data_IF_677133820197
#
_entry.id   IF_677133820197
#
_cell.length_a   1.000
_cell.length_b   1.000
_cell.length_c   1.000
_cell.angle_alpha   90.00
_cell.angle_beta   90.00
_cell.angle_gamma   90.00
#
_symmetry.space_group_name_H-M   'P 1'
#
loop_
_entity.id
_entity.type
_entity.pdbx_description
1 polymer ?
#
# COMPACT_ATOMS: atom_id res chain seq x y z
N UNK A 1 14.58 9.00 5.49
CA UNK A 1 14.80 10.25 6.42
C UNK A 1 15.41 9.78 7.77
N UNK A 2 17.25 9.76 7.24
CA UNK A 2 18.27 9.31 8.40
C UNK A 2 19.10 10.84 8.09
N UNK A 3 18.98 11.77 7.55
CA UNK A 3 20.12 12.61 7.31
C UNK A 3 19.83 13.20 8.58
N UNK A 4 21.26 13.90 9.41
CA UNK A 4 21.58 14.68 10.25
C UNK A 4 20.48 15.72 10.77
N UNK A 5 20.30 16.58 9.67
CA UNK A 5 19.29 17.69 10.09
C UNK A 5 17.84 17.23 10.27
N UNK A 6 17.27 16.09 9.56
CA UNK A 6 15.58 15.09 9.61
C UNK A 6 15.74 15.17 11.23
N UNK A 7 16.79 14.44 12.07
CA UNK A 7 16.94 13.79 12.57
C UNK A 7 16.89 14.78 13.94
N UNK A 8 17.72 15.84 13.99
CA UNK A 8 17.85 16.50 14.74
C UNK A 8 16.40 17.49 15.06
N UNK A 9 15.70 17.85 13.63
CA UNK A 9 14.55 18.34 14.24
C UNK A 9 13.84 17.60 14.72
N UNK A 10 13.41 16.25 14.37
CA UNK A 10 12.68 15.05 14.79
C UNK A 10 12.99 14.92 16.41
N UNK A 11 13.83 15.33 16.92
CA UNK A 11 14.23 14.91 18.04
C UNK A 11 13.96 16.33 19.30
N UNK A 12 14.52 17.74 18.13
CA UNK A 12 14.00 18.78 18.94
C UNK A 12 12.88 19.62 18.32
N UNK A 13 11.99 19.42 18.52
CA UNK A 13 10.86 20.27 17.53
C UNK A 13 10.52 21.63 18.47
N UNK A 14 9.90 22.30 17.33
CA UNK A 14 10.26 23.70 18.19
C UNK A 14 8.68 23.65 18.56
N UNK A 15 8.42 24.84 19.39
CA UNK A 15 7.34 25.42 20.78
C UNK A 15 6.03 25.02 19.12
N UNK A 16 5.80 25.32 18.47
CA UNK A 16 4.46 25.35 17.34
C UNK A 16 4.52 23.86 17.11
N UNK A 17 5.59 22.93 16.68
CA UNK A 17 5.31 21.76 16.27
C UNK A 17 4.97 20.50 17.20
N UNK A 18 5.80 20.97 18.79
CA UNK A 18 4.79 20.17 20.03
C UNK A 18 3.60 20.34 20.08
N UNK A 19 2.42 21.52 19.73
CA UNK A 19 1.10 22.13 19.76
C UNK A 19 0.70 21.44 18.76
N UNK A 20 1.10 21.61 17.54
CA UNK A 20 0.56 21.37 16.27
C UNK A 20 0.81 19.75 15.24
N UNK A 21 1.52 19.32 15.86
CA UNK A 21 2.06 17.64 15.03
C UNK A 21 1.29 16.95 15.38
N UNK A 22 0.67 16.51 14.04
CA UNK A 22 -0.34 15.24 13.98
C UNK A 22 0.03 14.07 14.95
N UNK A 23 1.60 13.76 15.35
CA UNK A 23 2.17 12.89 16.48
C UNK A 23 1.67 12.79 17.50
N UNK A 24 0.90 14.75 18.08
CA UNK A 24 0.74 14.97 18.92
C UNK A 24 -0.67 15.33 19.35
N UNK A 25 -1.59 15.74 18.02
CA UNK A 25 -2.78 15.80 17.99
C UNK A 25 -3.68 15.11 17.36
N UNK A 26 -3.52 14.33 16.99
CA UNK A 26 -4.06 13.89 15.78
C UNK A 26 -4.11 12.19 16.88
N UNK A 27 -5.54 11.98 16.72
CA UNK A 27 -6.81 11.09 17.07
C UNK A 27 -6.49 9.67 16.15
N UNK A 28 -6.46 10.05 15.07
CA UNK A 28 -6.05 9.01 13.78
C UNK A 28 -5.13 9.55 13.09
N UNK A 29 -3.75 8.68 13.22
CA UNK A 29 -2.62 9.10 12.67
C UNK A 29 -1.68 8.23 12.29
N UNK A 30 -1.17 7.61 11.65
CA UNK A 30 -0.26 6.40 11.01
C UNK A 30 1.30 7.23 10.35
N UNK A 31 2.02 7.05 10.58
CA UNK A 31 3.79 7.15 10.11
C UNK A 31 3.97 5.77 9.75
N UNK A 32 4.18 5.62 8.25
CA UNK A 32 5.01 4.29 8.34
C UNK A 32 5.82 4.55 6.81
N UNK A 33 7.41 4.56 7.01
CA UNK A 33 8.28 4.27 5.54
C UNK A 33 8.24 3.72 5.17
N UNK A 34 8.19 3.24 4.31
CA UNK A 34 8.17 2.16 3.11
C UNK A 34 9.06 2.11 1.34
N UNK A 35 9.66 0.87 1.28
CA UNK A 35 10.10 0.52 0.15
C UNK A 35 9.40 0.21 -0.68
N UNK A 36 9.51 0.42 -1.70
CA UNK A 36 8.71 -0.54 -2.64
C UNK A 36 9.64 -1.89 -3.47
N UNK A 37 8.75 -3.08 -3.19
CA UNK A 37 9.40 -4.19 -3.35
C UNK A 37 9.00 -5.01 -5.11
N UNK A 38 7.82 -4.38 -5.45
CA UNK A 38 7.28 -4.57 -6.37
C UNK A 38 6.38 -3.70 -7.16
N UNK A 39 6.52 -3.42 -8.47
CA UNK A 39 7.61 -3.43 -9.40
C UNK A 39 8.89 -3.21 -9.13
N UNK A 40 10.13 -3.99 -9.31
CA UNK A 40 11.27 -3.90 -8.70
C UNK A 40 12.55 -2.93 -9.72
N UNK A 41 11.60 -2.17 -10.61
CA UNK A 41 12.19 -1.48 -11.59
C UNK A 41 10.59 -0.57 -12.52
N UNK A 42 10.84 0.58 -11.75
CA UNK A 42 9.80 1.59 -12.82
C UNK A 42 9.94 2.04 -13.87
N UNK A 43 9.58 1.71 -15.09
CA UNK A 43 9.46 2.49 -16.43
C UNK A 43 9.84 4.06 -16.36
N UNK A 44 9.90 5.05 -17.16
CA UNK A 44 9.78 5.97 -16.92
C UNK A 44 8.90 6.59 -17.66
N UNK A 45 7.30 5.79 -18.19
CA UNK A 45 6.36 5.81 -18.41
C UNK A 45 5.07 5.64 -17.37
N UNK A 46 5.72 4.66 -15.99
CA UNK A 46 4.79 4.45 -14.80
C UNK A 46 5.35 5.66 -13.85
N UNK A 47 6.24 6.20 -13.86
CA UNK A 47 7.25 7.18 -13.06
C UNK A 47 6.60 8.50 -13.87
N UNK A 48 6.43 8.74 -14.35
CA UNK A 48 5.88 10.15 -15.61
C UNK A 48 4.06 10.01 -15.75
N UNK A 49 3.69 8.82 -15.76
CA UNK A 49 1.94 8.61 -15.60
C UNK A 49 1.10 9.79 -14.32
N UNK A 50 -0.26 10.09 -14.61
CA UNK A 50 -0.95 10.41 -13.87
C UNK A 50 -1.64 9.80 -12.53
N UNK A 51 -1.72 11.14 -11.73
CA UNK A 51 -2.01 10.25 -10.54
C UNK A 51 -3.79 9.33 -10.81
N UNK A 52 -3.64 8.14 -10.46
CA UNK A 52 -4.59 7.10 -10.30
C UNK A 52 -6.06 8.55 -9.85
N UNK A 53 -7.42 7.76 -10.35
CA UNK A 53 -8.58 8.26 -10.09
C UNK A 53 -8.83 7.66 -8.90
N UNK A 54 -8.59 6.67 -8.11
CA UNK A 54 -9.05 5.62 -6.62
C UNK A 54 -7.48 5.12 -6.81
N UNK A 55 -7.84 4.79 -5.40
CA UNK A 55 -6.67 3.43 -4.81
C UNK A 55 -7.25 2.63 -3.62
N UNK A 56 -6.94 1.64 -3.79
CA UNK A 56 -6.93 0.76 -2.95
C UNK A 56 -5.57 0.27 -2.08
N UNK A 57 -5.32 0.50 -0.71
CA UNK A 57 -4.14 0.83 -0.29
C UNK A 57 -4.60 -0.24 0.90
N UNK A 58 -3.83 -1.39 1.21
CA UNK A 58 -4.11 -2.85 2.21
C UNK A 58 -3.09 -2.79 2.90
N UNK A 59 -2.83 -2.91 4.32
CA UNK A 59 -2.16 -2.31 5.34
C UNK A 59 -2.35 -3.91 6.24
N UNK A 60 -0.80 -4.90 6.42
CA UNK A 60 -0.82 -6.13 6.78
C UNK A 60 0.23 -6.39 7.28
N UNK A 61 0.32 -7.36 8.33
CA UNK A 61 1.49 -8.39 8.52
C UNK A 61 1.26 -9.87 7.59
N UNK A 62 2.07 -10.41 7.86
CA UNK A 62 1.90 -12.10 6.99
C UNK A 62 2.88 -13.04 8.16
N UNK A 63 2.51 -13.98 9.27
CA UNK A 63 3.57 -14.68 9.69
C UNK A 63 4.64 -15.31 9.17
N UNK A 64 5.86 -14.65 9.67
CA UNK A 64 7.38 -14.60 9.24
C UNK A 64 7.46 -16.31 8.96
N UNK A 65 6.94 -17.14 8.67
CA UNK A 65 7.27 -18.01 8.31
C UNK A 65 6.43 -18.59 6.92
N UNK A 66 5.55 -17.93 6.75
CA UNK A 66 5.19 -17.49 5.51
C UNK A 66 5.99 -16.26 4.13
N UNK A 67 6.45 -15.67 4.97
CA UNK A 67 6.61 -14.03 4.22
C UNK A 67 7.59 -14.36 3.13
N UNK A 68 8.51 -15.34 2.39
CA UNK A 68 9.15 -15.44 1.39
C UNK A 68 7.90 -16.01 0.50
N UNK A 69 7.26 -17.16 0.76
CA UNK A 69 6.17 -17.54 -0.28
C UNK A 69 4.94 -16.65 -0.33
N UNK A 70 4.67 -15.61 0.46
CA UNK A 70 3.64 -14.70 0.41
C UNK A 70 4.22 -13.91 -0.35
N UNK A 71 5.20 -13.04 -0.55
CA UNK A 71 6.15 -12.13 -1.48
C UNK A 71 6.29 -12.74 -3.10
N UNK A 72 6.77 -14.61 -2.93
CA UNK A 72 6.67 -14.54 -4.22
C UNK A 72 5.19 -14.83 -5.04
N UNK A 73 4.63 -15.45 -4.33
CA UNK A 73 2.93 -15.34 -4.33
C UNK A 73 2.08 -14.49 -5.07
N UNK A 74 2.28 -13.03 -4.08
CA UNK A 74 2.04 -12.00 -4.22
C UNK A 74 2.51 -11.26 -5.81
N UNK A 75 3.98 -11.53 -5.86
CA UNK A 75 4.40 -10.54 -6.81
C UNK A 75 4.35 -11.51 -8.24
N UNK A 76 4.09 -12.89 -7.83
CA UNK A 76 3.89 -13.47 -9.79
C UNK A 76 2.48 -14.40 -10.18
N UNK A 77 1.64 -13.96 -9.04
CA UNK A 77 -0.01 -14.40 -8.89
C UNK A 77 -1.34 -13.50 -8.80
N UNK A 78 -0.57 -13.36 -7.69
CA UNK A 78 -1.44 -12.25 -6.72
C UNK A 78 -1.78 -10.65 -7.51
N UNK A 79 -1.02 -9.92 -7.61
CA UNK A 79 -0.99 -8.42 -8.49
C UNK A 79 -1.07 -8.98 -10.02
N UNK A 80 -0.07 -9.70 -10.80
CA UNK A 80 -0.60 -10.01 -12.30
C UNK A 80 -1.76 -10.38 -12.31
N UNK A 81 -2.46 -11.34 -11.62
CA UNK A 81 -3.89 -11.38 -11.92
C UNK A 81 -5.01 -10.60 -11.46
N UNK A 82 -4.95 -9.55 -10.67
CA UNK A 82 -5.34 -8.40 -10.61
C UNK A 82 -5.42 -6.85 -11.67
N UNK A 83 -4.20 -7.37 -12.38
CA UNK A 83 -3.79 -6.66 -13.21
C UNK A 83 -4.56 -7.25 -14.80
N UNK A 84 -5.12 -8.08 -14.54
CA UNK A 84 -6.12 -8.38 -15.79
C UNK A 84 -7.35 -7.76 -15.87
N UNK A 85 -7.73 -6.98 -14.79
CA UNK A 85 -8.99 -7.08 -14.12
C UNK A 85 -9.41 -5.50 -14.87
N UNK A 86 -10.00 -5.23 -15.76
CA UNK A 86 -10.56 -4.11 -16.55
C UNK A 86 -10.72 -3.19 -15.38
N UNK A 87 -10.11 -1.89 -15.35
CA UNK A 87 -9.56 -0.05 -14.62
C UNK A 87 -9.44 -0.59 -13.72
N UNK A 88 -7.89 -2.09 -13.53
CA UNK A 88 -7.20 -1.69 -12.48
C UNK A 88 -6.02 -1.26 -13.45
N UNK A 89 -4.96 0.01 -12.92
CA UNK A 89 -3.71 0.69 -14.10
C UNK A 89 -2.45 -0.37 -13.41
N UNK A 90 -2.11 -0.47 -11.63
CA UNK A 90 -1.21 -0.86 -11.74
C UNK A 90 -1.40 -1.56 -10.16
N UNK A 91 -1.22 -2.86 -9.96
CA UNK A 91 -0.62 -3.12 -8.40
C UNK A 91 0.70 -3.08 -7.79
N UNK A 92 0.91 -2.67 -6.65
CA UNK A 92 2.35 -2.60 -6.30
C UNK A 92 2.57 -2.93 -4.72
N UNK A 93 3.63 -3.50 -4.50
CA UNK A 93 4.00 -4.11 -2.94
C UNK A 93 5.01 -3.24 -2.59
N UNK A 94 4.56 -2.60 -0.92
CA UNK A 94 5.56 -2.39 -0.47
C UNK A 94 6.17 -2.49 0.95
N UNK A 95 7.22 -2.68 1.46
CA UNK A 95 7.91 -3.17 2.80
C UNK A 95 8.29 -2.26 3.55
N UNK A 96 7.75 -2.41 4.79
CA UNK A 96 8.58 -1.14 5.72
C UNK A 96 9.30 -1.22 5.83
N UNK A 97 10.21 0.51 6.19
CA UNK A 97 11.30 0.54 6.84
C UNK A 97 11.50 1.03 7.88
N UNK A 98 10.28 1.66 8.29
CA UNK A 98 10.00 2.45 9.28
C UNK A 98 8.71 2.19 9.98
N UNK A 99 7.98 1.68 10.99
CA UNK A 99 6.45 1.67 11.53
C UNK A 99 6.40 0.27 11.22
N UNK A 100 4.88 0.40 11.07
CA UNK A 100 4.22 -1.10 10.96
C UNK A 100 3.05 -0.80 10.32
N UNK A 101 2.55 -1.49 9.90
CA UNK A 101 2.53 -3.04 9.63
C UNK A 101 3.64 -3.33 8.67
N UNK A 102 4.20 -5.13 8.01
CA UNK A 102 5.41 -4.87 7.78
C UNK A 102 4.95 -4.84 6.10
N UNK A 103 3.78 -4.87 6.03
CA UNK A 103 2.95 -5.10 4.51
C UNK A 103 2.29 -3.93 4.41
N UNK A 104 2.15 -3.22 2.96
CA UNK A 104 1.49 -2.10 2.34
C UNK A 104 0.97 -2.37 0.84
N UNK A 105 0.24 -2.80 0.44
CA UNK A 105 -0.19 -3.18 -0.95
C UNK A 105 -0.84 -1.80 -1.43
N UNK A 106 -0.79 -1.52 -2.82
CA UNK A 106 -1.25 -0.39 -3.18
C UNK A 106 -1.77 -0.62 -4.91
N UNK A 107 -2.81 -0.04 -5.23
CA UNK A 107 -3.37 -0.61 -6.34
C UNK A 107 -4.23 0.82 -7.21
N UNK A 108 -4.04 1.08 -7.77
CA UNK A 108 -4.27 2.05 -8.64
C UNK A 108 -5.06 1.95 -9.52
N UNK A 109 -6.40 2.14 -9.43
CA UNK A 109 -8.06 2.51 -9.87
C UNK A 109 -8.44 3.46 -10.77
N UNK A 110 -9.02 2.57 -11.77
CA UNK A 110 -9.99 3.83 -12.56
C UNK A 110 -11.19 4.11 -11.78
N UNK A 111 -11.70 3.44 -11.14
CA UNK A 111 -12.50 3.68 -10.17
C UNK A 111 -13.09 3.32 -8.70
N UNK A 112 -13.16 3.97 -7.69
CA UNK A 112 -13.36 3.62 -6.55
C UNK A 112 -14.12 2.56 -6.00
N UNK A 113 -15.28 1.80 -7.18
CA UNK A 113 -16.13 0.79 -7.20
C UNK A 113 -15.42 -0.55 -7.28
N UNK A 114 -14.15 -0.43 -7.71
CA UNK A 114 -13.36 -1.58 -8.68
C UNK A 114 -13.58 -2.79 -8.08
N UNK A 115 -12.95 -2.90 -6.86
CA UNK A 115 -13.01 -4.05 -5.66
C UNK A 115 -13.88 -4.42 -5.50
N UNK A 116 -15.13 -3.65 -5.62
CA UNK A 116 -16.61 -4.36 -5.45
C UNK A 116 -17.36 -5.22 -6.83
N UNK A 117 -16.94 -5.52 -7.80
CA UNK A 117 -16.90 -5.93 -9.14
C UNK A 117 -16.67 -7.49 -8.82
N UNK A 118 -17.68 -7.44 -9.58
CA UNK A 118 -17.64 -9.23 -9.71
C UNK A 118 -16.19 -10.01 -10.47
N UNK A 119 -15.66 -9.48 -11.58
CA UNK A 119 -14.40 -9.46 -11.87
C UNK A 119 -13.13 -9.50 -10.94
N UNK A 120 -13.04 -8.44 -9.80
CA UNK A 120 -12.28 -8.39 -8.84
C UNK A 120 -12.47 -9.86 -7.73
N UNK A 121 -13.65 -10.03 -7.19
CA UNK A 121 -13.97 -11.31 -7.10
C UNK A 121 -13.56 -12.42 -7.30
N UNK A 122 -13.95 -12.62 -8.40
CA UNK A 122 -13.49 -14.03 -9.40
C UNK A 122 -11.48 -14.25 -9.24
N UNK A 123 -10.93 -12.79 -9.12
CA UNK A 123 -9.16 -13.13 -8.68
C UNK A 123 -9.16 -13.47 -7.48
N UNK A 124 -9.82 -13.32 -6.29
CA UNK A 124 -9.68 -14.18 -5.37
C UNK A 124 -9.62 -15.72 -5.31
N UNK A 125 -10.27 -16.67 -6.31
CA UNK A 125 -10.24 -18.12 -6.23
C UNK A 125 -9.87 -18.31 -7.22
N UNK A 126 -8.88 -17.77 -8.07
CA UNK A 126 -8.47 -18.07 -9.18
C UNK A 126 -7.16 -18.58 -9.05
N UNK A 127 -6.40 -18.83 -8.87
CA UNK A 127 -5.32 -19.45 -8.08
C UNK A 127 -5.52 -20.41 -7.05
N UNK A 128 -5.13 -21.34 -7.02
CA UNK A 128 -5.43 -22.49 -6.06
C UNK A 128 -4.57 -21.89 -4.58
N UNK A 129 -3.71 -21.14 -4.71
CA UNK A 129 -2.85 -20.67 -3.52
C UNK A 129 -3.50 -19.35 -3.03
N UNK A 130 -4.73 -19.11 -3.33
CA UNK A 130 -5.16 -17.50 -2.88
C UNK A 130 -5.92 -18.20 -1.56
N UNK A 131 -6.44 -18.99 -1.36
CA UNK A 131 -7.46 -19.30 -0.08
C UNK A 131 -6.00 -19.17 1.44
N UNK A 132 -4.81 -20.02 1.08
CA UNK A 132 -3.80 -19.91 2.12
C UNK A 132 -3.71 -18.80 2.47
N UNK A 133 -3.30 -17.91 1.53
CA UNK A 133 -1.84 -16.62 1.50
C UNK A 133 -2.97 -15.69 2.17
N UNK A 134 -4.25 -15.71 1.84
CA UNK A 134 -5.25 -14.63 1.74
C UNK A 134 -5.53 -15.01 3.46
N UNK A 135 -6.34 -16.40 3.86
CA UNK A 135 -6.24 -16.70 5.07
C UNK A 135 -4.72 -15.40 5.91
N UNK A 136 -3.84 -16.03 6.01
CA UNK A 136 -2.66 -15.99 6.42
C UNK A 136 -2.47 -14.25 6.76
N UNK A 137 -3.58 -13.18 6.08
CA UNK A 137 -3.12 -11.41 5.74
C UNK A 137 -4.10 -11.22 6.79
N UNK A 138 -2.90 -10.88 8.05
CA UNK A 138 -3.10 -10.02 9.08
C UNK A 138 -3.44 -8.39 9.06
N UNK A 139 -4.56 -8.47 8.39
CA UNK A 139 -5.27 -7.04 8.09
C UNK A 139 -5.35 -5.79 9.53
N UNK A 140 -4.44 -4.58 9.38
CA UNK A 140 -4.78 -3.62 10.10
C UNK A 140 -6.09 -3.16 10.33
N UNK A 141 -7.01 -2.21 10.75
CA UNK A 141 -7.96 -1.75 11.10
C UNK A 141 -7.78 -0.99 10.09
N UNK A 142 -9.46 -0.80 9.47
CA UNK A 142 -9.56 -0.25 8.24
C UNK A 142 -8.59 0.00 7.14
N UNK A 143 -8.67 -1.83 7.05
CA UNK A 143 -7.62 -2.17 6.27
C UNK A 143 -8.64 -3.23 5.25
N UNK A 144 -8.52 -3.39 3.97
CA UNK A 144 -7.71 -2.34 3.09
C UNK A 144 -8.76 -0.82 2.99
N UNK A 145 -8.34 -0.23 2.79
CA UNK A 145 -9.19 1.67 2.55
C UNK A 145 -9.25 1.64 0.99
N UNK A 146 -10.26 2.73 0.76
CA UNK A 146 -10.63 3.12 -0.70
C UNK A 146 -10.20 4.54 -0.38
N UNK A 147 -9.13 5.34 -1.62
CA UNK A 147 -8.92 7.01 -1.45
C UNK A 147 -9.15 7.46 -2.94
N UNK A 148 -10.10 8.28 -2.98
CA UNK A 148 -10.00 8.89 -4.55
C UNK A 148 -9.84 10.01 -4.53
N UNK A 149 -9.23 10.15 -5.52
CA UNK A 149 -8.60 11.65 -6.05
C UNK A 149 -9.41 12.63 -5.92
N UNK A 150 -9.14 13.65 -4.87
CA UNK A 150 -9.63 14.86 -5.03
C UNK A 150 -9.68 16.13 -5.89
N UNK A 151 -8.67 16.37 -6.25
CA UNK A 151 -8.03 17.04 -7.24
C UNK A 151 -6.36 16.58 -7.51
N UNK A 152 -6.12 17.31 -8.38
CA UNK A 152 -4.66 17.23 -9.65
C UNK A 152 -4.16 18.75 -9.57
N UNK A 153 -2.92 18.88 -9.47
CA UNK A 153 -2.19 20.01 -9.49
C UNK A 153 -1.36 19.98 -10.85
N UNK A 154 -1.62 20.78 -11.91
CA UNK A 154 -0.87 21.20 -13.04
C UNK A 154 0.44 21.93 -12.49
#
# INVERSE_FOLDING_TARGET
>A
MQSSEYVTLKNNPAKWSKRMSPDVIGTTYIRNVYEMIFPTVLTHEVATSPTAPALQVGRMNIPTNLDNDWNDWYNQVYVPDYETVKGVIRGRLYQAVEGSPKYMTFYELESAMLSQTEEWQKQQAAHPANEKMREAMQHEFNSPGIWVKAFEIE
#
